data_IF_920598639717
#
_entry.id   IF_920598639717
#
_cell.length_a   1.000
_cell.length_b   1.000
_cell.length_c   1.000
_cell.angle_alpha   90.00
_cell.angle_beta   90.00
_cell.angle_gamma   90.00
#
_symmetry.space_group_name_H-M   'P 1'
#
loop_
_entity.id
_entity.type
_entity.pdbx_description
1 polymer ?
#
# COMPACT_ATOMS: atom_id res chain seq x y z
N UNK A 1 -15.24 18.96 18.18
CA UNK A 1 -14.06 19.88 18.02
C UNK A 1 -14.39 19.68 16.28
N UNK A 2 -15.31 20.31 15.74
CA UNK A 2 -15.39 19.47 14.22
C UNK A 2 -15.52 20.37 13.05
N UNK A 3 -14.56 20.89 12.57
CA UNK A 3 -14.35 21.72 11.31
C UNK A 3 -12.69 22.51 11.43
N UNK A 4 -11.97 22.60 12.42
CA UNK A 4 -10.85 23.67 12.26
C UNK A 4 -9.78 22.46 11.66
N UNK A 5 -9.71 21.19 11.51
CA UNK A 5 -8.80 20.02 10.94
C UNK A 5 -9.00 19.97 9.78
N UNK A 6 -10.28 20.06 9.30
CA UNK A 6 -10.90 19.67 8.18
C UNK A 6 -10.38 21.09 7.20
N UNK A 7 -10.51 22.55 7.54
CA UNK A 7 -10.20 23.49 6.66
C UNK A 7 -8.79 23.66 6.64
N UNK A 8 -7.68 23.15 7.82
CA UNK A 8 -6.27 23.10 7.67
C UNK A 8 -6.19 22.22 6.66
N UNK A 9 -6.79 20.97 6.75
CA UNK A 9 -6.08 20.22 5.42
C UNK A 9 -6.45 20.54 4.25
N UNK A 10 -7.63 21.02 4.40
CA UNK A 10 -8.12 21.59 2.54
C UNK A 10 -7.10 22.84 2.36
N UNK A 11 -6.79 23.63 2.93
CA UNK A 11 -5.55 24.78 2.69
C UNK A 11 -4.50 24.30 2.53
N UNK A 12 -4.40 23.43 3.03
CA UNK A 12 -2.63 22.68 2.42
C UNK A 12 -2.77 21.60 1.27
N UNK A 13 -3.84 20.94 1.33
CA UNK A 13 -3.94 20.24 -0.30
C UNK A 13 -4.58 21.27 -1.14
N UNK A 14 -4.77 22.15 -1.33
CA UNK A 14 -5.11 23.04 -2.16
C UNK A 14 -3.59 23.87 -2.75
N UNK A 15 -2.98 24.03 -1.37
CA UNK A 15 -1.60 24.70 -1.78
C UNK A 15 -0.63 23.47 -2.30
N UNK A 16 -0.57 22.33 -1.92
CA UNK A 16 0.25 21.20 -2.31
C UNK A 16 -0.35 20.73 -4.12
N UNK A 17 -1.36 21.48 -4.21
CA UNK A 17 -1.86 21.27 -5.96
C UNK A 17 -1.79 22.23 -6.54
N UNK A 18 -1.54 23.66 -6.12
CA UNK A 18 -1.74 24.80 -6.87
C UNK A 18 -0.83 25.62 -6.69
N UNK A 19 0.02 25.28 -5.44
CA UNK A 19 0.90 26.60 -5.23
C UNK A 19 2.06 26.69 -6.96
N UNK A 20 3.04 27.58 -6.97
CA UNK A 20 3.65 27.70 -7.85
C UNK A 20 5.21 27.32 -7.49
N UNK A 21 6.00 27.29 -6.38
CA UNK A 21 7.07 27.15 -5.55
C UNK A 21 6.90 25.48 -5.02
N UNK A 22 7.70 24.64 -5.61
CA UNK A 22 7.65 23.47 -5.23
C UNK A 22 7.74 22.84 -3.80
N UNK A 23 8.82 23.35 -3.35
CA UNK A 23 9.07 23.51 -1.77
C UNK A 23 7.72 23.67 -0.72
N UNK A 24 7.34 24.91 -1.51
CA UNK A 24 5.54 24.75 -0.80
C UNK A 24 4.65 23.64 -1.12
N UNK A 25 4.67 23.23 -1.90
CA UNK A 25 4.04 22.09 -2.26
C UNK A 25 4.27 21.10 -1.62
N UNK A 26 5.62 21.00 -1.73
CA UNK A 26 5.78 19.48 -0.93
C UNK A 26 6.03 19.52 1.05
N UNK A 27 6.23 20.53 0.70
CA UNK A 27 5.80 20.99 2.73
C UNK A 27 4.41 20.62 3.22
N UNK A 28 3.59 21.83 2.33
CA UNK A 28 1.93 21.71 2.37
C UNK A 28 1.50 20.31 2.56
N UNK A 29 2.07 19.27 1.23
CA UNK A 29 1.67 17.92 0.88
C UNK A 29 1.94 16.97 2.68
N UNK A 30 3.04 17.51 2.81
CA UNK A 30 3.29 16.74 4.49
C UNK A 30 2.64 17.00 5.54
N UNK A 31 2.40 18.36 5.66
CA UNK A 31 1.09 18.52 6.31
C UNK A 31 -0.13 18.44 6.46
N UNK A 32 -0.60 18.17 5.49
CA UNK A 32 -1.93 17.83 5.29
C UNK A 32 -2.01 16.26 5.49
N UNK A 33 -0.82 15.35 4.92
CA UNK A 33 -0.43 13.63 5.76
C UNK A 33 -0.87 13.92 6.85
N UNK A 34 0.20 14.73 7.47
CA UNK A 34 0.41 14.84 9.26
C UNK A 34 -1.05 15.12 9.77
N UNK A 35 -1.89 15.68 9.49
CA UNK A 35 -3.19 15.75 9.97
C UNK A 35 -4.10 14.59 9.56
N UNK A 36 -4.35 14.18 8.53
CA UNK A 36 -4.76 13.05 7.96
C UNK A 36 -4.88 11.77 8.71
N UNK A 37 -3.68 11.26 9.16
CA UNK A 37 -2.99 10.76 10.17
C UNK A 37 -3.02 10.28 11.56
N UNK A 38 -3.69 11.79 11.81
CA UNK A 38 -3.85 12.23 13.14
C UNK A 38 -5.08 12.23 13.97
N UNK A 39 -6.35 12.00 12.89
CA UNK A 39 -7.41 12.22 12.63
C UNK A 39 -8.28 10.77 12.90
N UNK A 40 -9.39 10.36 13.30
CA UNK A 40 -10.10 9.20 12.68
C UNK A 40 -10.00 8.97 11.49
N UNK A 41 -9.75 7.63 11.07
CA UNK A 41 -9.78 6.87 9.68
C UNK A 41 -10.87 7.46 8.94
N UNK A 42 -12.18 7.16 8.96
CA UNK A 42 -13.24 7.55 8.38
C UNK A 42 -13.49 9.36 8.52
N UNK A 43 -13.11 9.87 9.02
CA UNK A 43 -13.21 11.75 8.68
C UNK A 43 -12.05 11.96 7.99
N UNK A 44 -10.81 11.32 7.96
CA UNK A 44 -9.56 11.30 7.01
C UNK A 44 -9.93 11.42 5.49
N UNK A 45 -10.79 10.07 5.39
CA UNK A 45 -11.43 9.73 4.40
C UNK A 45 -11.81 10.65 2.87
N UNK A 46 -12.98 11.00 4.08
CA UNK A 46 -13.91 12.45 3.41
C UNK A 46 -12.95 13.38 2.17
N UNK A 47 -11.38 13.47 2.99
CA UNK A 47 -10.60 14.49 1.91
C UNK A 47 -9.81 13.81 0.95
N UNK A 48 -9.92 12.25 0.90
CA UNK A 48 -8.66 11.22 -0.01
C UNK A 48 -9.41 11.72 -1.50
N UNK A 49 -9.97 11.68 -2.05
CA UNK A 49 -10.48 12.69 -3.32
C UNK A 49 -9.16 13.58 -3.44
N UNK A 50 -9.31 14.92 -2.52
CA UNK A 50 -8.16 15.75 -3.10
C UNK A 50 -6.76 15.19 -3.16
N UNK A 51 -6.72 14.54 -2.35
CA UNK A 51 -5.36 14.01 -2.40
C UNK A 51 -5.11 13.18 -3.83
N UNK A 52 -6.25 12.60 -4.80
CA UNK A 52 -6.62 12.03 -6.00
C UNK A 52 -6.20 12.57 -6.99
N UNK A 53 -6.65 14.56 -6.30
CA UNK A 53 -6.14 15.25 -7.42
C UNK A 53 -4.32 15.54 -7.86
N UNK A 54 -3.97 15.26 -7.08
CA UNK A 54 -2.37 15.21 -6.85
C UNK A 54 -1.49 14.74 -8.01
N UNK A 55 -2.51 13.56 -9.14
CA UNK A 55 -1.86 12.73 -9.45
C UNK A 55 -1.42 13.20 -10.66
N UNK A 56 -2.27 14.89 -11.25
CA UNK A 56 -2.21 15.69 -12.19
C UNK A 56 -1.06 16.47 -11.77
N UNK A 57 0.02 16.72 -10.90
CA UNK A 57 0.74 17.45 -10.61
C UNK A 57 1.50 17.05 -12.05
N UNK A 58 2.10 18.47 -12.73
CA UNK A 58 3.52 18.05 -13.48
C UNK A 58 4.84 17.94 -13.24
N UNK A 59 4.83 17.99 -11.75
CA UNK A 59 6.41 18.10 -10.76
C UNK A 59 6.34 16.04 -10.82
N UNK A 60 7.22 15.54 -10.89
CA UNK A 60 7.48 14.27 -10.43
C UNK A 60 7.69 14.12 -9.04
N UNK A 61 8.57 14.73 -8.57
CA UNK A 61 8.59 14.72 -7.16
C UNK A 61 6.91 14.69 -6.46
N UNK A 62 6.58 15.43 -7.07
CA UNK A 62 5.01 15.54 -5.97
C UNK A 62 4.17 14.60 -6.40
N UNK A 63 4.46 14.05 -7.37
CA UNK A 63 3.70 12.45 -8.13
C UNK A 63 3.86 11.49 -7.10
N UNK A 64 5.69 11.26 -6.80
CA UNK A 64 6.50 10.37 -6.43
C UNK A 64 5.48 10.74 -4.58
N UNK A 65 6.02 11.74 -3.76
CA UNK A 65 5.28 11.60 -2.35
C UNK A 65 3.98 11.67 -2.18
N UNK A 66 3.03 11.64 -3.43
CA UNK A 66 1.64 11.26 -3.35
C UNK A 66 1.76 9.31 -2.88
N UNK A 67 2.52 9.68 -4.01
CA UNK A 67 2.37 7.46 -3.66
C UNK A 67 3.10 7.29 -2.31
N UNK A 68 4.20 8.00 -1.75
CA UNK A 68 4.34 7.82 -0.21
C UNK A 68 3.24 7.96 0.14
N UNK A 69 2.88 8.92 0.18
CA UNK A 69 1.66 9.40 1.20
C UNK A 69 0.44 8.33 1.11
N UNK A 70 0.05 7.81 -0.38
CA UNK A 70 -0.58 6.71 -0.08
C UNK A 70 -0.39 5.27 0.89
N UNK A 71 1.29 5.32 0.65
CA UNK A 71 1.23 3.44 1.28
C UNK A 71 1.29 3.99 2.81
N UNK A 72 1.62 5.17 3.36
CA UNK A 72 1.18 5.39 4.95
C UNK A 72 -0.46 5.59 5.23
N UNK A 73 -1.01 5.81 4.53
CA UNK A 73 -2.15 5.69 4.21
C UNK A 73 -3.29 4.27 4.50
N UNK A 74 -2.79 3.31 3.02
CA UNK A 74 -3.14 2.19 2.97
C UNK A 74 -2.68 1.24 4.00
N UNK A 75 -1.60 1.27 4.91
CA UNK A 75 -1.15 0.81 6.14
C UNK A 75 -2.10 1.16 7.40
N UNK A 76 -2.14 2.64 7.49
CA UNK A 76 -2.33 2.67 8.42
C UNK A 76 -4.52 2.83 8.69
N UNK A 77 -4.73 3.19 7.43
CA UNK A 77 -6.56 3.28 7.21
C UNK A 77 -6.92 2.46 6.27
N UNK A 78 -6.28 1.74 6.32
CA UNK A 78 -6.81 0.54 4.64
C UNK A 78 -8.16 -0.12 5.02
N UNK A 79 -9.10 -0.05 5.64
CA UNK A 79 -10.69 0.09 5.24
C UNK A 79 -10.81 1.44 4.33
N UNK A 80 -10.59 2.57 4.28
CA UNK A 80 -10.91 3.83 3.58
C UNK A 80 -9.85 3.58 2.02
N UNK A 81 -9.19 2.88 2.20
CA UNK A 81 -7.72 3.25 0.81
C UNK A 81 -8.09 2.99 -0.01
N UNK A 82 -9.01 2.17 -0.69
CA UNK A 82 -9.68 1.37 -2.04
C UNK A 82 -10.03 2.83 -3.18
N UNK A 83 -10.35 3.95 -2.71
CA UNK A 83 -10.35 5.30 -3.33
C UNK A 83 -8.57 5.62 -4.15
N UNK A 84 -7.89 5.17 -3.59
CA UNK A 84 -6.38 5.60 -3.44
C UNK A 84 -5.64 4.18 -4.77
N UNK A 85 -6.18 3.49 -4.56
CA UNK A 85 -5.55 2.14 -5.00
C UNK A 85 -5.33 2.41 -6.92
N UNK A 86 -6.52 3.32 -7.61
CA UNK A 86 -6.87 3.74 -8.92
C UNK A 86 -5.19 4.83 -9.29
N UNK A 87 -5.10 5.11 -8.60
CA UNK A 87 -3.83 6.50 -8.48
C UNK A 87 -2.67 5.32 -8.54
N UNK A 88 -2.60 4.46 -7.63
CA UNK A 88 -1.01 3.41 -7.11
C UNK A 88 -1.34 3.09 -8.43
N UNK A 89 -1.92 2.38 -9.24
CA UNK A 89 -1.99 1.54 -10.39
C UNK A 89 -1.71 2.40 -11.71
N UNK A 90 -2.15 3.22 -11.92
CA UNK A 90 -1.92 4.50 -12.60
C UNK A 90 -0.36 5.26 -12.84
N UNK A 91 0.22 5.05 -11.34
CA UNK A 91 1.75 5.20 -11.42
C UNK A 91 2.96 4.67 -11.68
N UNK A 92 2.11 2.92 -12.15
CA UNK A 92 3.17 2.21 -12.28
C UNK A 92 3.63 2.20 -13.57
N UNK A 93 2.95 3.01 -14.52
CA UNK A 93 2.95 3.85 -16.08
C UNK A 93 3.37 5.16 -16.33
N UNK A 94 3.77 5.89 -15.06
CA UNK A 94 4.21 7.22 -15.38
C UNK A 94 5.63 7.27 -16.12
N UNK A 95 5.19 8.22 -16.69
CA UNK A 95 6.67 8.66 -17.69
C UNK A 95 8.02 9.13 -17.00
N UNK A 96 7.97 9.46 -15.74
CA UNK A 96 9.09 9.55 -14.98
C UNK A 96 9.40 8.41 -14.13
N UNK A 97 10.54 7.33 -13.81
CA UNK A 97 10.81 6.76 -13.48
C UNK A 97 10.52 6.09 -12.29
N UNK A 98 11.27 8.04 -12.04
CA UNK A 98 11.50 7.88 -10.55
C UNK A 98 9.52 7.95 -9.65
N UNK A 99 8.92 7.89 -10.10
CA UNK A 99 6.69 8.08 -9.77
C UNK A 99 7.34 6.30 -10.16
N UNK A 100 7.21 5.38 -11.01
CA UNK A 100 7.07 4.47 -11.60
C UNK A 100 7.68 3.42 -10.19
N UNK A 101 9.23 3.92 -10.12
CA UNK A 101 10.01 3.20 -8.90
C UNK A 101 9.15 2.81 -7.66
N UNK A 102 9.16 4.50 -7.42
CA UNK A 102 8.36 4.43 -5.73
C UNK A 102 6.70 3.47 -5.80
N UNK A 103 6.02 3.94 -6.95
CA UNK A 103 4.58 3.02 -7.34
C UNK A 103 5.01 1.52 -6.71
N UNK A 104 6.09 0.56 -7.51
CA UNK A 104 6.04 -0.52 -7.34
C UNK A 104 6.70 -0.88 -5.77
N UNK A 105 7.56 -0.35 -4.80
CA UNK A 105 7.95 -0.15 -3.37
C UNK A 105 7.00 0.35 -2.32
N UNK A 106 6.23 1.19 -3.00
CA UNK A 106 4.85 1.57 -2.18
C UNK A 106 4.17 0.31 -2.35
N UNK A 107 3.86 0.18 -3.63
CA UNK A 107 2.62 -0.73 -3.33
C UNK A 107 2.86 -2.33 -3.31
N UNK A 108 4.23 -2.62 -3.00
CA UNK A 108 4.55 -3.63 -2.77
C UNK A 108 4.02 -3.64 -1.32
N UNK A 109 4.82 -2.66 -0.52
CA UNK A 109 4.36 -3.19 1.37
C UNK A 109 2.92 -2.82 1.39
N UNK A 110 2.08 -2.12 0.57
CA UNK A 110 0.43 -2.34 0.58
C UNK A 110 -0.19 -3.45 0.57
N UNK A 111 0.53 -4.20 -1.02
CA UNK A 111 0.03 -5.84 -1.01
C UNK A 111 0.23 -6.49 -0.13
N UNK A 112 2.00 -6.61 0.89
CA UNK A 112 2.12 -7.50 2.09
C UNK A 112 1.32 -7.14 3.02
N UNK A 113 0.89 -6.06 3.34
CA UNK A 113 0.22 -5.72 4.71
C UNK A 113 -1.54 -5.76 4.19
N UNK A 114 -1.80 -5.95 3.18
CA UNK A 114 -3.70 -6.16 3.00
C UNK A 114 -3.13 -7.83 2.82
N UNK A 115 -2.39 -8.77 2.52
CA UNK A 115 -1.96 -10.42 2.56
C UNK A 115 -2.14 -10.34 4.01
N UNK A 116 -1.30 -9.68 5.01
CA UNK A 116 -1.37 -9.92 6.42
C UNK A 116 -2.86 -9.74 7.07
N UNK A 117 -3.06 -9.13 6.89
CA UNK A 117 -4.81 -8.55 7.09
C UNK A 117 -5.52 -9.38 6.84
N UNK A 118 -5.70 -9.65 5.90
CA UNK A 118 -6.63 -10.98 5.07
C UNK A 118 -5.82 -12.23 6.07
N UNK A 119 -5.12 -12.75 6.63
CA UNK A 119 -4.51 -13.59 6.86
C UNK A 119 -5.48 -13.76 8.69
N UNK A 120 -5.10 -12.22 9.18
CA UNK A 120 -4.90 -12.18 10.49
C UNK A 120 -6.72 -12.64 10.50
N UNK A 121 -7.66 -11.70 9.58
CA UNK A 121 -9.07 -11.74 9.88
C UNK A 121 -9.66 -13.08 9.54
N UNK A 122 -8.93 -13.90 8.57
CA UNK A 122 -9.52 -15.05 8.51
C UNK A 122 -8.76 -16.12 9.41
N UNK A 123 -7.68 -16.05 10.44
CA UNK A 123 -7.51 -16.81 11.15
C UNK A 123 -8.06 -16.81 12.69
N UNK A 124 -8.84 -15.20 12.71
CA UNK A 124 -9.33 -14.88 14.30
C UNK A 124 -10.74 -14.96 13.94
N UNK A 125 -11.58 -14.70 12.46
CA UNK A 125 -12.93 -14.59 12.71
C UNK A 125 -13.58 -15.53 11.96
N UNK A 126 -12.95 -16.14 10.85
CA UNK A 126 -13.06 -17.04 9.69
C UNK A 126 -13.62 -16.74 9.01
N UNK A 127 -14.22 -15.07 9.10
CA UNK A 127 -14.48 -14.04 7.84
C UNK A 127 -14.17 -13.05 7.77
N UNK A 128 -13.27 -12.73 6.14
CA UNK A 128 -13.17 -11.52 5.60
C UNK A 128 -14.33 -10.40 5.46
N UNK A 129 -13.68 -9.02 5.94
CA UNK A 129 -14.93 -8.33 6.20
C UNK A 129 -14.89 -7.72 4.18
N UNK A 130 -15.47 -7.29 4.29
CA UNK A 130 -16.02 -6.71 2.52
C UNK A 130 -15.11 -5.99 1.97
N UNK A 131 -14.98 -5.17 2.47
CA UNK A 131 -13.87 -3.73 2.78
C UNK A 131 -12.85 -4.40 2.03
N UNK A 132 -12.20 -5.34 2.83
CA UNK A 132 -10.90 -6.46 2.87
C UNK A 132 -10.61 -7.08 1.39
N UNK A 133 -12.13 -7.20 1.32
CA UNK A 133 -12.35 -8.03 0.00
C UNK A 133 -12.20 -7.05 -1.19
N UNK A 134 -12.49 -6.03 -1.33
CA UNK A 134 -12.75 -4.81 -2.40
C UNK A 134 -11.03 -4.21 -2.53
N UNK A 135 -10.13 -4.51 -1.33
CA UNK A 135 -9.13 -3.95 -0.95
C UNK A 135 -8.26 -4.89 -2.04
N UNK A 136 -8.43 -6.29 -1.45
CA UNK A 136 -7.30 -7.85 -2.55
C UNK A 136 -7.84 -7.43 -3.74
N UNK A 137 -9.25 -7.35 -3.92
CA UNK A 137 -9.23 -7.09 -5.32
C UNK A 137 -8.55 -5.82 -6.12
N UNK A 138 -8.32 -5.33 -5.77
CA UNK A 138 -6.96 -4.08 -6.02
C UNK A 138 -5.85 -4.63 -6.48
N UNK A 139 -5.70 -5.06 -5.23
CA UNK A 139 -4.22 -5.99 -5.00
C UNK A 139 -3.94 -7.41 -6.19
N UNK A 140 -4.52 -7.81 -6.47
CA UNK A 140 -4.60 -8.72 -7.03
C UNK A 140 -4.40 -7.55 -8.82
N UNK A 141 -4.64 -7.12 -9.26
CA UNK A 141 -4.83 -6.12 -10.31
C UNK A 141 -3.29 -5.43 -10.35
N UNK A 142 -2.89 -4.82 -9.41
CA UNK A 142 -1.71 -4.47 -9.40
C UNK A 142 -0.61 -5.26 -9.23
N UNK A 143 -0.68 -6.71 -8.62
CA UNK A 143 -0.09 -7.76 -8.89
C UNK A 143 0.11 -8.08 -10.55
N UNK A 144 -0.84 -7.64 -11.32
CA UNK A 144 -0.56 -8.43 -12.66
C UNK A 144 -0.36 -7.11 -13.18
N UNK A 145 -0.34 -6.15 -13.42
CA UNK A 145 0.02 -4.89 -13.81
C UNK A 145 1.58 -4.77 -13.59
N UNK A 146 2.08 -4.76 -12.18
CA UNK A 146 3.73 -5.38 -11.89
C UNK A 146 4.43 -6.66 -12.79
N UNK A 147 3.65 -7.76 -12.76
CA UNK A 147 4.11 -9.07 -13.88
C UNK A 147 4.14 -8.27 -15.10
N UNK A 148 3.22 -7.86 -15.87
CA UNK A 148 3.60 -6.88 -16.63
C UNK A 148 4.46 -6.02 -17.52
N UNK A 149 4.83 -5.37 -15.85
CA UNK A 149 6.02 -4.70 -16.43
C UNK A 149 7.31 -5.73 -16.92
N UNK A 150 7.36 -6.81 -16.48
CA UNK A 150 8.38 -7.45 -16.61
C UNK A 150 8.74 -8.25 -18.06
N UNK A 151 7.28 -8.06 -19.05
CA UNK A 151 7.64 -8.58 -20.34
C UNK A 151 7.40 -7.14 -20.78
N UNK A 152 7.22 -6.05 -20.61
CA UNK A 152 7.20 -4.70 -21.72
C UNK A 152 8.46 -4.38 -22.02
N UNK A 153 8.76 -3.64 -22.79
CA UNK A 153 9.87 -2.89 -23.28
C UNK A 153 10.22 -1.78 -22.29
N UNK A 154 10.90 -1.51 -21.48
CA UNK A 154 11.11 -1.00 -20.55
C UNK A 154 12.61 -0.86 -19.70
N UNK A 155 12.92 0.11 -18.97
CA UNK A 155 14.32 0.42 -17.97
C UNK A 155 14.37 -0.99 -17.37
N UNK A 156 15.31 -1.23 -17.26
CA UNK A 156 16.18 -2.74 -16.75
C UNK A 156 15.77 -2.41 -14.70
N UNK A 157 16.02 -0.95 -14.36
CA UNK A 157 15.87 -0.93 -13.04
C UNK A 157 13.84 -1.03 -12.93
N UNK A 158 13.10 -0.90 -13.56
CA UNK A 158 12.09 -0.97 -13.38
C UNK A 158 11.52 -2.79 -13.43
N UNK A 159 12.56 -3.30 -14.18
CA UNK A 159 12.28 -5.38 -14.59
C UNK A 159 12.78 -5.69 -13.24
N UNK A 160 13.83 -5.16 -12.93
CA UNK A 160 14.63 -5.25 -11.25
C UNK A 160 13.69 -5.39 -9.85
N UNK A 161 12.76 -4.22 -10.24
CA UNK A 161 11.95 -3.98 -9.09
C UNK A 161 10.76 -5.25 -9.43
N UNK A 162 10.39 -5.33 -10.29
CA UNK A 162 8.65 -5.88 -10.51
C UNK A 162 9.12 -7.80 -10.57
N UNK A 163 10.63 -7.84 -10.60
CA UNK A 163 11.86 -8.98 -10.40
C UNK A 163 11.58 -9.75 -8.74
N UNK A 164 12.12 -8.08 -8.19
CA UNK A 164 11.94 -8.09 -6.90
C UNK A 164 10.64 -8.64 -5.81
N UNK A 165 9.56 -8.05 -6.56
CA UNK A 165 7.94 -7.95 -6.13
C UNK A 165 7.66 -9.58 -6.59
N UNK A 166 7.80 -10.18 -7.25
CA UNK A 166 7.72 -11.37 -8.07
C UNK A 166 8.37 -12.33 -6.91
N UNK A 167 9.50 -12.07 -6.61
CA UNK A 167 10.20 -12.96 -5.95
C UNK A 167 9.58 -12.91 -4.15
N UNK A 168 9.43 -11.79 -3.95
CA UNK A 168 8.15 -11.36 -2.67
C UNK A 168 7.15 -12.18 -2.91
N UNK A 169 6.41 -11.99 -3.76
CA UNK A 169 5.22 -12.76 -4.25
C UNK A 169 5.23 -14.32 -4.08
N UNK A 170 6.29 -14.88 -4.51
CA UNK A 170 6.37 -16.33 -4.63
C UNK A 170 6.88 -16.41 -2.70
N UNK A 171 7.48 -15.99 -2.23
CA UNK A 171 8.14 -16.02 -0.50
C UNK A 171 6.71 -16.04 0.25
N UNK A 172 5.77 -15.07 -0.06
CA UNK A 172 4.38 -14.80 0.88
C UNK A 172 3.45 -16.43 0.93
N UNK A 173 3.53 -17.06 -0.55
CA UNK A 173 2.79 -17.67 -0.92
C UNK A 173 3.36 -19.41 -1.24
N UNK A 174 4.28 -19.76 -0.49
CA UNK A 174 5.06 -20.91 -1.01
C UNK A 174 5.41 -20.62 1.07
N UNK A 175 4.82 -22.44 1.39
CA UNK A 175 5.45 -22.32 2.64
C UNK A 175 6.57 -23.01 2.67
N UNK A 176 7.59 -22.32 3.80
CA UNK A 176 8.80 -22.99 4.23
C UNK A 176 8.50 -24.61 4.12
N UNK A 177 8.81 -25.04 3.20
CA UNK A 177 8.70 -26.61 3.76
C UNK A 177 10.42 -26.40 4.51
N UNK A 178 10.14 -26.57 5.65
CA UNK A 178 11.19 -26.97 6.85
C UNK A 178 10.45 -28.03 6.93
N UNK A 179 11.11 -29.73 5.75
CA UNK A 179 10.97 -30.98 6.10
C UNK A 179 10.37 -31.11 7.91
N UNK A 180 9.26 -31.95 7.94
CA UNK A 180 9.05 -33.19 9.02
C UNK A 180 9.86 -33.03 9.61
N UNK A 181 9.89 -31.93 11.02
CA UNK A 181 9.95 -32.96 12.19
C UNK A 181 8.71 -32.75 13.25
N UNK A 182 8.12 -34.48 12.68
CA UNK A 182 7.14 -34.91 13.63
C UNK A 182 8.19 -34.90 15.15
N UNK A 183 7.52 -35.09 15.86
CA UNK A 183 7.88 -35.30 17.32
C UNK A 183 7.73 -36.57 17.11
N UNK A 184 9.60 -37.20 16.84
CA UNK A 184 9.96 -38.61 17.41
C UNK A 184 9.01 -39.30 18.64
N UNK A 185 8.13 -39.92 18.45
CA UNK A 185 7.24 -41.06 18.79
C UNK A 185 7.80 -41.90 19.74
N UNK A 186 8.89 -41.33 20.77
CA UNK A 186 10.02 -41.70 21.81
C UNK A 186 9.90 -40.99 23.20
N UNK A 187 8.51 -41.18 23.30
CA UNK A 187 7.88 -41.21 24.51
C UNK A 187 6.70 -42.30 24.71
N UNK A 188 6.54 -43.16 24.14
CA UNK A 188 5.92 -44.14 24.82
C UNK A 188 6.22 -45.16 25.62
N UNK A 189 7.26 -45.09 26.60
CA UNK A 189 7.96 -45.70 26.76
C UNK A 189 7.97 -45.35 28.81
N UNK A 190 6.91 -44.51 29.20
CA UNK A 190 6.86 -44.99 30.90
C UNK A 190 5.48 -44.70 31.17
N UNK A 191 4.20 -45.58 30.69
CA UNK A 191 2.94 -45.73 31.37
C UNK A 191 3.30 -47.17 30.89
N UNK A 192 3.43 -48.51 31.86
CA UNK A 192 2.92 -49.30 32.24
C UNK A 192 3.88 -50.04 33.34
N UNK A 193 2.84 -50.77 34.23
CA UNK A 193 3.17 -51.27 35.69
C UNK A 193 4.01 -50.78 36.71
N UNK A 194 3.48 -50.34 37.89
CA UNK A 194 2.12 -51.05 39.07
C UNK A 194 1.79 -49.99 39.36
#
# INVERSE_FOLDING_TARGET
MDGHWRERALTFLAAANNHGDLAVKMSSLKQAKDILLSVEPSHAAELFPYLVELQSSPESVVRKALVEVIEEIGLTTMEHSSVLMPVLLTFLKDKENIVARQSIISGTNIFCGVLEELSLQFHRRGIVERWLGELWAWMVRYKDAVFGILLEAGTVGLKLLALKFLETYVLLFTSDTDDSKTPTAEGIAYLRFQ
#
